data_IF_592153974803
#
_entry.id   IF_592153974803
#
_cell.length_a   1.000
_cell.length_b   1.000
_cell.length_c   1.000
_cell.angle_alpha   90.00
_cell.angle_beta   90.00
_cell.angle_gamma   90.00
#
_symmetry.space_group_name_H-M   'P 1'
#
loop_
_entity.id
_entity.type
_entity.pdbx_description
1 polymer ?
#
# COMPACT_ATOMS: atom_id res chain seq x y z
N UNK A 1 -48.47 8.52 15.83
CA UNK A 1 -46.90 8.61 14.78
C UNK A 1 -47.03 7.17 14.32
N UNK A 2 -47.28 7.16 12.49
CA UNK A 2 -47.05 5.85 12.51
C UNK A 2 -45.76 5.20 12.30
N UNK A 3 -45.49 4.13 12.40
CA UNK A 3 -44.14 3.59 12.54
C UNK A 3 -44.21 2.57 11.04
N UNK A 4 -42.99 2.64 10.22
CA UNK A 4 -43.21 1.92 8.79
C UNK A 4 -41.96 1.04 9.24
N UNK A 5 -42.32 -0.27 9.10
CA UNK A 5 -41.32 -1.51 9.08
C UNK A 5 -41.30 -1.99 7.62
N UNK A 6 -39.69 -1.46 7.40
CA UNK A 6 -39.54 -2.53 6.25
C UNK A 6 -38.67 -3.48 6.11
N UNK A 7 -39.53 -4.25 5.66
CA UNK A 7 -38.59 -6.00 5.37
C UNK A 7 -38.08 -6.14 4.14
N UNK A 8 -36.69 -6.07 4.10
CA UNK A 8 -35.94 -6.47 3.12
C UNK A 8 -36.18 -7.97 3.05
N UNK A 9 -37.11 -9.09 2.18
CA UNK A 9 -36.50 -10.06 1.95
C UNK A 9 -35.92 -9.99 0.61
N UNK A 10 -35.05 -10.94 0.49
CA UNK A 10 -34.32 -11.52 -0.90
C UNK A 10 -35.15 -12.97 -1.12
N UNK A 11 -35.91 -13.21 -2.28
CA UNK A 11 -36.44 -14.16 -3.08
C UNK A 11 -35.50 -14.96 -3.94
N UNK A 12 -34.58 -15.57 -3.43
CA UNK A 12 -33.71 -15.93 -4.87
C UNK A 12 -34.93 -17.00 -5.66
N UNK A 13 -35.12 -16.81 -6.86
CA UNK A 13 -35.50 -17.91 -7.56
C UNK A 13 -35.21 -19.12 -7.76
N UNK A 14 -35.86 -20.59 -8.14
CA UNK A 14 -35.11 -21.70 -8.13
C UNK A 14 -34.17 -21.97 -9.27
N UNK A 15 -33.58 -20.77 -9.65
CA UNK A 15 -32.77 -20.55 -10.71
C UNK A 15 -30.88 -19.87 -10.21
N UNK A 16 -31.78 -19.07 -8.63
CA UNK A 16 -30.70 -18.36 -8.24
C UNK A 16 -29.43 -19.16 -6.90
N UNK A 17 -28.40 -19.14 -7.00
CA UNK A 17 -27.58 -19.56 -6.45
C UNK A 17 -27.53 -18.28 -5.37
N UNK A 18 -27.24 -18.54 -4.10
CA UNK A 18 -26.33 -17.82 -3.54
C UNK A 18 -24.48 -18.21 -3.22
N UNK A 19 -23.76 -17.73 -2.89
CA UNK A 19 -22.67 -18.23 -2.99
C UNK A 19 -21.97 -16.61 -1.90
N UNK A 20 -21.04 -17.55 -1.26
CA UNK A 20 -20.65 -16.71 -0.04
C UNK A 20 -18.75 -16.48 -0.86
N UNK A 21 -18.15 -15.26 -1.02
CA UNK A 21 -17.03 -14.66 -1.56
C UNK A 21 -16.45 -14.36 -0.11
N UNK A 22 -15.10 -15.10 -0.21
CA UNK A 22 -13.79 -14.38 0.97
C UNK A 22 -12.64 -13.76 0.41
N UNK A 23 -12.81 -12.35 1.00
CA UNK A 23 -11.50 -11.45 0.27
C UNK A 23 -10.40 -11.63 1.77
N UNK A 24 -9.40 -12.20 1.18
CA UNK A 24 -8.50 -12.26 2.19
C UNK A 24 -6.54 -11.34 1.68
N UNK A 25 -6.06 -11.29 2.07
CA UNK A 25 -5.13 -10.87 1.33
C UNK A 25 -3.81 -11.01 2.72
N UNK A 26 -2.29 -11.37 2.64
CA UNK A 26 -1.39 -11.64 3.42
C UNK A 26 -0.36 -11.23 3.10
N UNK A 27 0.57 -10.11 3.62
CA UNK A 27 1.66 -9.45 3.46
C UNK A 27 3.08 -9.51 4.17
N UNK A 28 4.14 -10.09 3.54
CA UNK A 28 4.75 -10.40 4.13
C UNK A 28 6.44 -9.73 3.53
N UNK A 29 7.93 -9.36 4.83
CA UNK A 29 7.20 -9.69 5.97
C UNK A 29 6.42 -8.15 6.78
N UNK A 30 5.70 -8.94 7.68
CA UNK A 30 4.59 -8.38 8.69
C UNK A 30 5.30 -6.76 9.51
N UNK A 31 6.31 -7.29 9.53
CA UNK A 31 7.26 -6.10 10.40
C UNK A 31 7.75 -4.68 8.94
N UNK A 32 8.87 -3.88 10.11
CA UNK A 32 9.11 -2.70 8.85
C UNK A 32 9.99 -3.28 7.98
N UNK A 33 9.74 -2.40 6.53
CA UNK A 33 10.09 -3.83 5.87
C UNK A 33 11.54 -2.32 5.33
N UNK A 34 11.21 -1.42 5.45
CA UNK A 34 12.53 -0.04 4.77
C UNK A 34 12.47 0.67 6.76
N UNK A 35 13.46 0.83 6.75
CA UNK A 35 13.70 1.89 8.10
C UNK A 35 14.56 3.00 7.08
N UNK A 36 14.54 4.08 7.26
CA UNK A 36 15.13 5.16 6.23
C UNK A 36 15.84 6.05 7.43
N UNK A 37 17.55 5.99 7.46
CA UNK A 37 18.25 6.39 7.78
C UNK A 37 19.41 6.93 7.65
N UNK A 38 20.00 8.28 8.13
CA UNK A 38 21.10 9.07 7.68
C UNK A 38 20.94 9.18 6.08
N UNK A 39 20.01 9.13 5.19
CA UNK A 39 19.90 9.89 3.78
C UNK A 39 20.15 11.13 3.26
N UNK A 40 21.61 11.32 2.25
CA UNK A 40 21.94 12.19 1.93
C UNK A 40 21.36 12.60 0.81
N UNK A 41 21.41 13.41 -0.22
CA UNK A 41 21.17 13.70 -1.48
C UNK A 41 21.65 12.47 -2.18
N UNK A 42 21.19 12.18 -3.22
CA UNK A 42 21.33 11.28 -4.17
C UNK A 42 21.58 9.78 -3.67
N UNK A 43 21.09 9.43 -2.06
CA UNK A 43 20.99 8.19 -1.54
C UNK A 43 19.32 7.65 -1.91
N UNK A 44 19.31 6.80 -2.19
CA UNK A 44 18.61 5.61 -2.45
C UNK A 44 18.47 4.31 -2.13
N UNK A 45 17.29 3.71 -1.18
CA UNK A 45 16.86 2.70 -0.48
C UNK A 45 15.68 1.97 -0.78
N UNK A 46 15.43 0.79 -0.74
CA UNK A 46 15.38 -0.19 -1.08
C UNK A 46 14.39 -1.03 -0.24
N UNK A 47 12.88 -1.75 -0.58
CA UNK A 47 12.42 -2.91 0.70
C UNK A 47 11.47 -3.62 -0.36
N UNK A 48 11.36 -4.71 -0.28
CA UNK A 48 10.39 -5.63 -0.95
C UNK A 48 8.95 -6.05 -0.45
N UNK A 49 8.10 -6.12 -0.26
CA UNK A 49 7.33 -7.12 0.71
C UNK A 49 6.48 -7.88 0.09
N UNK A 50 5.79 -9.15 -0.06
CA UNK A 50 5.16 -10.42 -0.59
C UNK A 50 3.53 -10.17 -0.67
N UNK A 51 2.85 -9.92 -1.30
CA UNK A 51 2.10 -9.93 -1.22
C UNK A 51 0.57 -10.80 -1.86
N UNK A 52 -0.16 -11.34 -1.14
CA UNK A 52 -0.86 -12.64 -1.62
C UNK A 52 -2.18 -12.84 -1.59
N UNK A 53 -2.99 -12.97 -1.91
CA UNK A 53 -4.46 -12.98 -1.95
C UNK A 53 -4.53 -14.60 -1.52
N UNK A 54 -4.93 -14.44 -0.28
CA UNK A 54 -5.62 -15.75 0.76
C UNK A 54 -7.08 -16.09 0.64
N UNK A 55 -7.96 -15.13 -0.43
CA UNK A 55 -9.20 -15.59 -0.16
C UNK A 55 -9.72 -16.36 -1.77
N UNK A 56 -11.31 -16.44 -1.72
CA UNK A 56 -11.71 -17.66 -2.98
C UNK A 56 -11.98 -16.87 -3.97
N UNK A 57 -11.69 -15.16 -4.46
CA UNK A 57 -11.97 -14.76 -5.20
C UNK A 57 -11.15 -13.59 -6.01
N UNK A 58 -11.14 -12.67 -7.15
CA UNK A 58 -9.97 -11.98 -7.50
C UNK A 58 -10.37 -10.93 -6.51
N UNK A 59 -9.62 -9.89 -6.30
CA UNK A 59 -9.33 -8.60 -5.31
C UNK A 59 -8.86 -7.67 -6.00
N UNK A 60 -8.85 -6.43 -5.95
CA UNK A 60 -8.29 -5.61 -5.85
C UNK A 60 -7.43 -5.16 -4.61
N UNK A 61 -6.03 -4.61 -4.64
CA UNK A 61 -5.28 -4.11 -3.50
C UNK A 61 -5.01 -2.87 -3.62
N UNK A 62 -4.70 -1.77 -2.20
CA UNK A 62 -4.47 -0.33 -2.35
C UNK A 62 -3.32 -0.48 -1.20
N UNK A 63 -2.65 0.38 -1.64
CA UNK A 63 -1.02 0.67 -0.81
C UNK A 63 -1.23 1.73 -0.38
N UNK A 64 -1.12 2.33 0.49
CA UNK A 64 -0.78 3.49 1.42
C UNK A 64 0.35 3.47 2.48
N UNK A 65 1.23 4.58 2.84
CA UNK A 65 2.24 4.69 3.59
C UNK A 65 1.82 5.30 4.55
N UNK A 66 2.34 5.56 5.74
CA UNK A 66 2.63 6.25 7.05
C UNK A 66 4.03 6.37 7.09
N UNK A 67 4.31 7.14 7.60
CA UNK A 67 5.56 7.62 8.19
C UNK A 67 5.98 8.38 10.15
N UNK A 68 6.54 7.94 10.15
CA UNK A 68 7.03 8.25 12.04
C UNK A 68 8.47 8.87 12.37
N UNK A 69 8.59 9.45 12.76
CA UNK A 69 9.93 9.90 13.25
C UNK A 69 10.79 8.29 13.96
N UNK A 70 12.31 8.67 13.53
CA UNK A 70 12.61 7.49 14.63
C UNK A 70 14.21 8.06 15.08
N UNK A 71 14.37 7.67 16.34
CA UNK A 71 15.75 7.71 16.63
C UNK A 71 15.41 9.41 17.18
N UNK A 72 16.57 10.23 16.75
CA UNK A 72 16.65 11.79 17.55
C UNK A 72 15.73 12.52 16.42
N UNK A 73 14.81 12.29 15.98
CA UNK A 73 14.35 13.33 14.29
C UNK A 73 13.10 13.43 15.22
N UNK A 74 12.70 14.93 15.19
CA UNK A 74 11.45 15.06 15.57
C UNK A 74 10.31 14.91 14.35
N UNK A 75 8.72 14.82 15.20
CA UNK A 75 7.79 14.47 14.04
C UNK A 75 8.19 16.04 12.72
N UNK A 76 8.25 17.06 12.80
CA UNK A 76 8.24 18.12 12.27
C UNK A 76 9.51 17.67 10.85
N UNK A 77 10.66 17.54 11.68
CA UNK A 77 11.93 16.85 10.69
C UNK A 77 11.07 15.51 9.79
N UNK A 78 10.78 14.67 10.60
CA UNK A 78 9.91 13.65 9.33
C UNK A 78 9.13 13.92 8.55
N UNK A 79 8.27 15.17 9.18
CA UNK A 79 7.25 15.55 7.66
C UNK A 79 8.25 16.36 6.93
N UNK A 80 9.11 17.31 7.38
CA UNK A 80 10.23 17.98 6.33
C UNK A 80 10.86 16.69 5.41
N UNK A 81 11.09 15.58 5.43
CA UNK A 81 11.56 14.45 4.60
C UNK A 81 10.27 13.76 4.12
N UNK A 82 9.32 13.14 4.40
CA UNK A 82 8.76 13.26 3.51
C UNK A 82 7.90 13.52 2.72
N UNK A 83 8.28 14.97 2.43
CA UNK A 83 8.09 16.01 1.66
C UNK A 83 8.63 16.19 0.23
N UNK A 84 9.86 15.57 0.77
CA UNK A 84 10.93 15.72 0.04
C UNK A 84 11.60 14.28 -0.61
N UNK A 85 11.21 13.34 0.47
CA UNK A 85 11.53 11.88 -0.26
C UNK A 85 10.86 11.22 -1.70
N UNK A 86 11.38 11.37 -2.34
CA UNK A 86 10.76 10.61 -3.70
C UNK A 86 10.45 9.08 -3.38
N UNK A 87 9.36 8.42 -3.83
CA UNK A 87 8.90 6.95 -3.58
C UNK A 87 8.52 6.38 -5.17
N UNK A 88 8.87 5.45 -5.30
CA UNK A 88 8.34 4.49 -6.56
C UNK A 88 7.68 3.24 -5.78
N UNK A 89 6.62 3.07 -6.34
CA UNK A 89 5.89 1.65 -5.36
C UNK A 89 5.75 0.57 -7.20
N UNK A 90 6.26 -0.61 -7.28
CA UNK A 90 6.32 -1.43 -8.50
C UNK A 90 5.79 -3.18 -8.42
N UNK A 91 4.97 -3.04 -8.69
CA UNK A 91 4.16 -4.87 -8.39
C UNK A 91 4.73 -5.57 -9.60
N UNK A 92 5.40 -6.47 -9.05
CA UNK A 92 6.22 -7.69 -9.88
C UNK A 92 5.58 -9.32 -9.88
N UNK A 93 4.43 -9.09 -10.56
CA UNK A 93 4.10 -10.88 -10.11
C UNK A 93 4.69 -11.77 -11.17
N UNK A 94 5.09 -12.91 -10.58
CA UNK A 94 6.14 -13.98 -11.35
C UNK A 94 5.69 -14.52 -12.95
N UNK A 95 4.60 -14.12 -12.85
CA UNK A 95 3.96 -14.61 -14.30
C UNK A 95 3.47 -13.35 -15.38
N UNK A 96 3.73 -12.05 -14.65
CA UNK A 96 3.63 -10.98 -15.78
C UNK A 96 4.70 -10.06 -15.65
N UNK A 97 4.36 -8.57 -16.58
CA UNK A 97 5.41 -7.36 -16.46
C UNK A 97 5.31 -6.83 -15.15
N UNK A 98 6.43 -6.30 -14.48
CA UNK A 98 6.19 -5.43 -13.41
C UNK A 98 5.06 -3.93 -13.80
N UNK A 99 4.25 -3.46 -13.03
CA UNK A 99 3.73 -2.81 -13.10
C UNK A 99 3.78 -1.74 -12.44
N UNK A 100 3.91 -0.02 -12.85
CA UNK A 100 3.63 0.93 -11.52
C UNK A 100 2.66 1.09 -10.77
N UNK A 101 2.62 1.45 -9.76
CA UNK A 101 1.76 1.26 -8.39
C UNK A 101 1.35 3.26 -8.21
N UNK A 102 2.33 3.50 -8.03
CA UNK A 102 2.69 4.48 -7.49
C UNK A 102 4.29 5.63 -7.80
N UNK A 103 4.51 6.45 -8.28
CA UNK A 103 5.50 7.42 -8.00
C UNK A 103 5.26 8.83 -7.97
N UNK A 104 5.94 9.24 -6.83
CA UNK A 104 5.57 10.83 -6.44
C UNK A 104 6.66 10.88 -5.33
N UNK A 105 6.36 11.97 -4.10
CA UNK A 105 6.35 11.79 -3.08
C UNK A 105 6.06 11.24 -1.53
N UNK A 106 6.89 10.60 -0.61
CA UNK A 106 6.18 9.83 -0.07
C UNK A 106 4.79 10.67 1.08
N UNK A 107 4.63 11.92 1.08
CA UNK A 107 3.60 12.26 1.26
C UNK A 107 1.98 12.25 0.56
N UNK A 108 2.49 12.05 -0.38
CA UNK A 108 1.59 11.87 -1.51
C UNK A 108 1.05 10.60 -1.70
N UNK A 109 1.68 9.04 -0.95
CA UNK A 109 1.46 7.66 -1.13
C UNK A 109 0.53 7.73 0.27
N UNK A 110 0.16 8.47 1.37
CA UNK A 110 -0.64 8.70 2.27
C UNK A 110 -1.71 8.53 2.13
N UNK A 111 -2.38 8.01 2.80
CA UNK A 111 -4.69 8.04 2.69
C UNK A 111 -4.70 7.59 1.18
N UNK A 112 -4.39 7.08 0.30
CA UNK A 112 -4.00 6.96 -1.29
C UNK A 112 -4.78 5.60 -1.76
N UNK A 113 -6.10 5.55 -1.43
CA UNK A 113 -7.04 4.17 -2.33
C UNK A 113 -7.01 4.68 -3.31
N UNK A 114 -6.19 4.64 -4.72
CA UNK A 114 -6.38 5.09 -6.09
C UNK A 114 -7.40 3.59 -6.20
N UNK A 115 -8.95 4.23 -7.22
CA UNK A 115 -9.86 3.22 -7.84
C UNK A 115 -8.89 2.90 -9.11
N UNK A 116 -9.12 1.66 -10.06
CA UNK A 116 -9.79 0.57 -9.13
C UNK A 116 -8.84 -0.31 -8.44
N UNK A 117 -7.34 -0.12 -7.88
CA UNK A 117 -6.92 -0.80 -7.16
C UNK A 117 -5.53 -1.15 -7.86
N UNK A 118 -4.59 -2.13 -7.44
CA UNK A 118 -4.16 -3.23 -8.20
C UNK A 118 -4.67 -4.67 -8.13
N UNK A 119 -5.08 -5.25 -9.20
CA UNK A 119 -5.41 -6.72 -9.41
C UNK A 119 -5.02 -7.70 -8.83
N UNK A 120 -5.19 -8.35 -8.07
CA UNK A 120 -4.56 -9.70 -7.57
C UNK A 120 -5.50 -10.70 -8.22
N UNK A 121 -5.62 -11.30 -8.92
CA UNK A 121 -6.69 -12.50 -9.43
C UNK A 121 -5.76 -13.92 -8.60
N UNK A 122 -6.76 -14.44 -8.56
CA UNK A 122 -6.48 -15.53 -8.08
C UNK A 122 -6.09 -17.23 -8.26
N UNK A 123 -5.50 -16.71 -9.58
CA UNK A 123 -4.93 -17.90 -10.47
C UNK A 123 -3.47 -17.14 -9.75
N UNK A 124 -2.89 -16.18 -10.04
CA UNK A 124 -1.69 -15.84 -9.82
C UNK A 124 -1.28 -15.77 -8.92
N UNK A 125 -2.63 -14.97 -7.60
CA UNK A 125 -2.24 -15.67 -6.02
C UNK A 125 -1.24 -14.87 -5.50
N UNK A 126 -0.49 -14.32 -5.96
CA UNK A 126 1.09 -13.57 -5.56
C UNK A 126 1.80 -13.10 -6.54
N UNK A 127 2.56 -11.58 -5.49
CA UNK A 127 3.41 -11.40 -6.25
C UNK A 127 4.03 -10.06 -5.37
N UNK A 128 5.51 -9.53 -5.59
CA UNK A 128 6.44 -8.91 -5.12
C UNK A 128 6.06 -7.56 -5.28
N UNK A 129 5.88 -6.97 -4.50
CA UNK A 129 6.13 -4.93 -4.28
C UNK A 129 7.25 -4.67 -3.59
N UNK A 130 7.76 -4.12 -4.38
CA UNK A 130 8.85 -3.16 -4.42
C UNK A 130 9.03 -1.80 -3.94
N UNK A 131 9.14 -1.48 -2.83
CA UNK A 131 9.06 0.49 -2.76
C UNK A 131 10.72 1.05 -3.07
N UNK A 132 10.90 1.69 -3.83
CA UNK A 132 12.07 2.52 -3.82
C UNK A 132 12.24 4.03 -3.38
N UNK A 133 13.40 4.18 -2.05
CA UNK A 133 13.04 5.57 -1.64
C UNK A 133 14.51 6.28 -2.32
N UNK A 134 14.17 7.73 -2.72
CA UNK A 134 15.34 8.38 -3.35
C UNK A 134 15.15 10.06 -3.07
N UNK A 135 16.07 10.07 -2.42
CA UNK A 135 16.21 11.35 -1.95
C UNK A 135 16.83 12.16 -2.78
N UNK A 136 16.18 13.67 -3.55
CA UNK A 136 17.20 13.85 -4.61
C UNK A 136 17.96 15.00 -4.49
N UNK A 137 18.60 14.91 -5.59
CA UNK A 137 19.78 15.67 -5.30
C UNK A 137 20.00 17.42 -4.34
N UNK A 138 18.45 18.08 -5.20
CA UNK A 138 18.08 19.50 -4.92
C UNK A 138 17.59 19.82 -3.75
N UNK A 139 17.48 18.80 -2.45
CA UNK A 139 16.38 19.26 -1.09
C UNK A 139 17.50 20.01 -0.47
N UNK A 140 18.52 20.35 -0.77
CA UNK A 140 19.41 20.98 0.07
C UNK A 140 19.53 20.09 1.55
N UNK A 141 20.63 20.87 2.36
CA UNK A 141 20.99 20.06 4.06
C UNK A 141 19.84 19.98 4.78
N UNK A 142 18.41 20.15 4.33
CA UNK A 142 17.42 20.72 5.38
C UNK A 142 16.59 19.29 5.76
N UNK A 143 17.03 18.19 4.70
CA UNK A 143 16.23 16.56 4.84
C UNK A 143 17.34 15.88 4.80
N UNK A 144 18.62 15.65 5.13
CA UNK A 144 19.49 14.90 5.19
C UNK A 144 19.43 14.51 6.53
N UNK A 145 20.23 13.25 6.47
CA UNK A 145 20.43 12.84 8.00
C UNK A 145 19.16 12.90 9.22
N UNK A 146 18.02 12.77 8.13
CA UNK A 146 16.39 12.62 9.09
C UNK A 146 16.49 11.30 9.04
N UNK A 147 15.73 10.22 10.22
CA UNK A 147 15.35 9.09 10.28
C UNK A 147 13.84 9.07 10.40
N UNK A 148 13.62 7.92 9.82
CA UNK A 148 11.92 7.64 9.62
C UNK A 148 11.91 6.28 9.57
N UNK A 149 10.93 5.55 10.34
CA UNK A 149 10.27 4.58 10.23
C UNK A 149 9.05 4.38 8.79
N UNK A 150 9.07 3.84 8.05
CA UNK A 150 7.86 3.65 7.33
C UNK A 150 6.64 2.47 7.50
N UNK A 151 5.69 2.41 7.58
CA UNK A 151 4.64 1.48 7.85
C UNK A 151 3.77 1.25 6.53
N UNK A 152 3.85 0.04 5.91
CA UNK A 152 2.43 0.20 4.66
C UNK A 152 1.67 -0.44 5.12
N UNK A 153 0.25 0.13 4.50
CA UNK A 153 -0.93 -0.48 4.76
C UNK A 153 -1.27 -1.18 3.38
N UNK A 154 -1.64 -1.91 3.52
CA UNK A 154 -2.67 -2.84 1.92
C UNK A 154 -4.18 -3.28 2.48
N UNK A 155 -4.70 -2.69 1.75
CA UNK A 155 -6.90 -3.06 2.12
C UNK A 155 -7.10 -3.97 0.48
N UNK A 156 -7.63 -4.99 0.69
CA UNK A 156 -8.31 -5.84 -0.27
C UNK A 156 -9.71 -5.60 -0.33
N UNK A 157 -10.60 -5.26 -0.95
CA UNK A 157 -11.32 -5.53 -1.50
C UNK A 157 -12.21 -6.41 -3.23
N UNK A 158 -13.25 -6.57 -3.26
CA UNK A 158 -13.91 -7.57 -4.09
C UNK A 158 -13.70 -7.28 -5.44
N UNK A 159 -13.21 -7.51 -6.93
CA UNK A 159 -12.67 -7.04 -8.07
C UNK A 159 -13.80 -7.12 -9.06
#
# INVERSE_FOLDING_TARGET
MPFFTFTAEASPTATSTTSTATVGISVSPAGAVLTISEMKPGDSESGVVNVSNTGDINIYYFVSADWKSAGDTTARMATVLANRLFVSVVASPEAAEPSLLFSGLLKDLLDRPDSPGRELALAQGNENVEFTFILPDDVSNIAQNIDISTDFVFVAVEA
#
